data_IF_264313534608
#
_entry.id   IF_264313534608
#
_cell.length_a   1.000
_cell.length_b   1.000
_cell.length_c   1.000
_cell.angle_alpha   90.00
_cell.angle_beta   90.00
_cell.angle_gamma   90.00
#
_symmetry.space_group_name_H-M   'P 1'
#
loop_
_entity.id
_entity.type
_entity.pdbx_description
1 polymer ?
#
# COMPACT_ATOMS: atom_id res chain seq x y z
N UNK A 1 15.80 44.72 -22.27
CA UNK A 1 16.23 43.69 -22.35
C UNK A 1 16.77 42.91 -21.02
N UNK A 2 16.40 43.37 -19.96
CA UNK A 2 16.74 42.91 -18.51
C UNK A 2 15.57 41.48 -18.30
N UNK A 3 14.12 41.92 -18.79
CA UNK A 3 12.84 41.08 -18.72
C UNK A 3 12.99 39.63 -19.78
N UNK A 4 13.88 39.62 -20.75
CA UNK A 4 13.79 38.65 -21.42
C UNK A 4 14.70 37.44 -20.62
N UNK A 5 15.46 37.83 -20.02
CA UNK A 5 16.78 37.18 -19.41
C UNK A 5 15.91 36.63 -18.03
N UNK A 6 14.90 36.98 -17.49
CA UNK A 6 14.15 36.63 -16.77
C UNK A 6 13.00 35.77 -16.49
N UNK A 7 12.42 36.33 -17.78
CA UNK A 7 11.40 35.26 -18.07
C UNK A 7 12.09 33.49 -18.35
N UNK A 8 13.23 34.11 -19.39
CA UNK A 8 13.76 32.51 -19.36
C UNK A 8 14.45 31.72 -18.43
N UNK A 9 15.18 32.42 -17.64
CA UNK A 9 15.30 31.95 -16.03
C UNK A 9 14.01 31.08 -15.49
N UNK A 10 13.20 31.79 -15.56
CA UNK A 10 11.38 31.41 -14.94
C UNK A 10 11.67 29.99 -15.91
N UNK A 11 11.60 29.94 -17.11
CA UNK A 11 11.38 29.16 -18.03
C UNK A 11 11.88 28.01 -17.81
N UNK A 12 13.15 27.94 -17.67
CA UNK A 12 14.51 27.19 -16.84
C UNK A 12 13.66 26.47 -15.64
N UNK A 13 13.52 27.29 -15.15
CA UNK A 13 13.27 26.73 -13.35
C UNK A 13 11.68 25.81 -13.45
N UNK A 14 11.12 26.25 -14.55
CA UNK A 14 9.34 25.45 -14.40
C UNK A 14 10.01 24.10 -14.76
N UNK A 15 10.92 24.32 -15.93
CA UNK A 15 11.20 22.98 -16.77
C UNK A 15 11.83 22.49 -15.58
N UNK A 16 12.63 22.68 -14.92
CA UNK A 16 13.62 21.60 -14.32
C UNK A 16 12.62 20.95 -12.92
N UNK A 17 11.93 21.65 -12.59
CA UNK A 17 10.69 21.35 -11.55
C UNK A 17 9.72 20.72 -12.11
N UNK A 18 9.37 20.68 -13.31
CA UNK A 18 8.58 19.52 -13.89
C UNK A 18 9.60 18.20 -14.00
N UNK A 19 10.94 18.24 -14.69
CA UNK A 19 11.42 17.29 -14.84
C UNK A 19 11.89 16.34 -13.42
N UNK A 20 11.97 17.18 -12.34
CA UNK A 20 12.11 16.88 -10.89
C UNK A 20 11.16 16.08 -10.61
N UNK A 21 9.71 16.81 -10.39
CA UNK A 21 8.69 16.29 -9.77
C UNK A 21 8.16 15.06 -10.82
N UNK A 22 8.36 15.08 -11.96
CA UNK A 22 7.75 13.79 -13.20
C UNK A 22 9.31 12.29 -12.62
N UNK A 23 10.18 12.81 -12.42
CA UNK A 23 11.04 11.46 -11.83
C UNK A 23 11.32 11.19 -10.26
N UNK A 24 10.54 12.09 -9.75
CA UNK A 24 10.66 11.52 -8.09
C UNK A 24 9.21 10.57 -8.21
N UNK A 25 7.83 11.17 -9.15
CA UNK A 25 6.86 10.82 -9.34
C UNK A 25 7.13 9.34 -9.66
N UNK A 26 7.74 8.60 -10.71
CA UNK A 26 8.07 7.89 -11.52
C UNK A 26 9.16 6.53 -10.70
N UNK A 27 9.91 7.49 -9.88
CA UNK A 27 10.90 5.91 -8.64
C UNK A 27 9.75 6.17 -7.48
N UNK A 28 9.12 6.82 -6.98
CA UNK A 28 7.99 6.45 -6.06
C UNK A 28 6.93 5.93 -6.67
N UNK A 29 6.77 5.76 -7.47
CA UNK A 29 5.30 4.70 -8.29
C UNK A 29 6.15 3.25 -7.96
N UNK A 30 7.20 3.38 -9.27
CA UNK A 30 7.82 1.60 -9.05
C UNK A 30 7.77 1.31 -7.98
N UNK A 31 8.55 1.97 -6.69
CA UNK A 31 8.82 1.58 -4.88
C UNK A 31 7.30 1.14 -4.48
N UNK A 32 6.66 1.95 -4.68
CA UNK A 32 4.89 1.68 -4.14
C UNK A 32 4.51 0.03 -5.04
N UNK A 33 4.82 0.02 -6.14
CA UNK A 33 4.53 -0.67 -7.18
C UNK A 33 5.01 -2.13 -6.48
N UNK A 34 6.38 -1.91 -6.62
CA UNK A 34 7.11 -3.36 -5.97
C UNK A 34 7.14 -3.41 -4.41
N UNK A 35 6.34 -2.92 -3.44
CA UNK A 35 5.87 -2.88 -2.19
C UNK A 35 4.42 -3.76 -2.23
N UNK A 36 3.73 -3.19 -3.37
CA UNK A 36 2.44 -4.08 -3.54
C UNK A 36 2.40 -5.48 -4.14
N UNK A 37 3.52 -5.41 -4.66
CA UNK A 37 3.60 -6.64 -5.38
C UNK A 37 4.33 -7.94 -4.18
N UNK A 38 4.49 -7.36 -3.18
CA UNK A 38 5.30 -8.30 -2.06
C UNK A 38 3.73 -9.07 -1.06
N UNK A 39 2.84 -7.83 -1.29
CA UNK A 39 1.14 -8.35 -1.08
C UNK A 39 0.10 -9.16 -2.28
N UNK A 40 0.82 -9.54 -3.24
CA UNK A 40 0.51 -10.39 -3.96
C UNK A 40 1.45 -11.95 -4.23
N UNK A 41 0.52 -13.16 -3.87
CA UNK A 41 0.69 -14.13 -4.71
C UNK A 41 2.35 -14.43 -5.48
N UNK A 42 1.85 -13.81 -6.98
CA UNK A 42 3.06 -13.12 -7.81
C UNK A 42 4.37 -12.90 -7.21
N UNK A 43 3.80 -11.49 -6.83
CA UNK A 43 4.93 -10.78 -6.58
C UNK A 43 5.63 -11.17 -5.33
N UNK A 44 5.33 -11.93 -4.12
CA UNK A 44 5.67 -12.55 -3.49
C UNK A 44 7.31 -13.30 -4.18
N UNK A 45 6.28 -14.53 -4.47
CA UNK A 45 7.33 -15.27 -5.15
C UNK A 45 8.49 -14.71 -6.33
N UNK A 46 8.19 -13.83 -7.71
CA UNK A 46 8.77 -13.08 -8.25
C UNK A 46 9.77 -12.25 -7.35
N UNK A 47 10.26 -11.89 -6.44
CA UNK A 47 11.07 -11.14 -5.33
C UNK A 47 11.95 -11.61 -4.89
N UNK A 48 11.60 -13.64 -4.61
CA UNK A 48 12.11 -14.26 -3.97
C UNK A 48 12.99 -14.76 -4.68
N UNK A 49 12.57 -14.92 -6.13
CA UNK A 49 13.18 -15.76 -6.82
C UNK A 49 14.21 -14.67 -7.59
N UNK A 50 14.62 -13.46 -7.44
CA UNK A 50 14.93 -11.88 -8.29
C UNK A 50 16.02 -12.29 -6.95
N UNK A 51 16.06 -12.24 -5.75
CA UNK A 51 16.76 -11.91 -4.59
C UNK A 51 17.52 -13.29 -4.87
N UNK A 52 17.13 -14.53 -4.69
CA UNK A 52 18.44 -15.64 -4.98
C UNK A 52 18.86 -15.67 -6.35
N UNK A 53 18.71 -14.81 -7.37
CA UNK A 53 18.99 -15.03 -8.55
C UNK A 53 18.77 -16.31 -9.39
N UNK A 54 17.71 -17.20 -8.69
CA UNK A 54 16.99 -17.98 -8.97
C UNK A 54 17.12 -18.65 -10.45
N UNK A 55 17.93 -19.91 -10.79
CA UNK A 55 17.77 -20.48 -12.47
C UNK A 55 16.19 -21.02 -12.14
N UNK A 56 16.09 -21.03 -13.61
CA UNK A 56 14.59 -21.41 -14.34
C UNK A 56 14.30 -23.17 -13.51
N UNK A 57 15.24 -23.69 -13.38
CA UNK A 57 15.02 -25.02 -13.01
C UNK A 57 14.69 -25.35 -11.68
N UNK A 58 15.55 -23.99 -10.99
CA UNK A 58 14.95 -23.94 -9.05
C UNK A 58 13.99 -23.60 -8.71
N UNK A 59 13.85 -22.31 -10.05
CA UNK A 59 12.05 -22.04 -9.84
C UNK A 59 10.87 -22.94 -10.11
N UNK A 60 11.35 -23.68 -11.20
CA UNK A 60 10.21 -24.58 -11.35
C UNK A 60 10.12 -25.72 -9.70
N UNK A 61 10.99 -25.95 -8.86
CA UNK A 61 11.11 -26.92 -8.00
C UNK A 61 10.71 -25.49 -6.76
N UNK A 62 10.69 -24.84 -6.15
CA UNK A 62 10.46 -24.13 -5.50
C UNK A 62 9.00 -23.43 -5.25
N UNK A 63 8.92 -23.42 -6.59
CA UNK A 63 7.20 -22.57 -7.01
C UNK A 63 5.86 -22.94 -6.08
N UNK A 64 6.04 -24.39 -5.92
CA UNK A 64 4.85 -24.92 -5.38
C UNK A 64 5.07 -25.04 -3.49
N UNK A 65 6.49 -24.84 -3.63
CA UNK A 65 6.68 -24.21 -1.61
C UNK A 65 6.25 -22.91 -1.45
N UNK A 66 6.96 -22.18 -2.21
CA UNK A 66 6.59 -20.74 -2.28
C UNK A 66 5.12 -20.37 -2.64
N UNK A 67 4.28 -21.05 -3.28
CA UNK A 67 3.03 -20.77 -3.41
C UNK A 67 2.27 -21.30 -1.98
N UNK A 68 2.60 -21.86 -1.55
CA UNK A 68 2.39 -22.40 0.04
C UNK A 68 2.30 -21.56 1.09
N UNK A 69 3.58 -21.19 1.15
CA UNK A 69 3.98 -19.94 1.97
C UNK A 69 2.80 -19.14 1.97
N UNK A 70 3.16 -18.49 0.01
CA UNK A 70 2.13 -17.27 0.21
C UNK A 70 0.79 -17.34 0.70
N UNK A 71 -0.18 -19.09 0.60
CA UNK A 71 -1.33 -18.55 0.48
C UNK A 71 -1.39 -18.50 2.25
N UNK A 72 -0.25 -19.44 3.11
CA UNK A 72 -0.09 -19.18 4.54
C UNK A 72 -0.28 -17.76 5.16
N UNK A 73 0.84 -17.02 4.37
CA UNK A 73 0.55 -15.92 4.85
C UNK A 73 -0.42 -14.83 4.64
N UNK A 74 -1.00 -14.99 3.70
CA UNK A 74 -2.45 -14.55 3.30
C UNK A 74 -3.41 -14.99 4.31
N UNK A 75 -3.86 -16.10 4.66
CA UNK A 75 -4.35 -16.45 5.34
C UNK A 75 -4.29 -15.88 6.81
N UNK A 76 -2.90 -15.66 6.99
CA UNK A 76 -2.35 -15.10 8.72
C UNK A 76 -2.66 -13.58 8.53
N UNK A 77 -2.78 -12.96 7.63
CA UNK A 77 -3.27 -11.76 7.56
C UNK A 77 -4.53 -11.51 7.54
N UNK A 78 -5.74 -12.14 6.89
CA UNK A 78 -6.86 -12.48 6.58
C UNK A 78 -7.17 -12.16 8.32
N UNK A 79 -6.68 -13.09 9.16
CA UNK A 79 -6.97 -13.85 10.23
C UNK A 79 -6.42 -12.44 11.46
N UNK A 80 -5.44 -11.99 11.53
CA UNK A 80 -5.13 -10.89 12.04
C UNK A 80 -5.97 -9.55 11.55
N UNK A 81 -6.84 -9.31 10.52
CA UNK A 81 -7.50 -8.27 10.79
C UNK A 81 -8.80 -8.69 11.57
N UNK A 82 -8.99 -9.65 11.09
CA UNK A 82 -10.55 -10.50 12.21
C UNK A 82 -9.74 -9.67 13.64
N UNK A 83 -8.71 -10.20 14.24
CA UNK A 83 -8.44 -10.11 15.60
C UNK A 83 -8.08 -8.76 15.89
N UNK A 84 -7.44 -7.72 14.90
CA UNK A 84 -7.36 -6.00 14.99
C UNK A 84 -8.86 -5.60 15.03
N UNK A 85 -9.61 -6.02 14.56
CA UNK A 85 -10.93 -5.40 14.28
C UNK A 85 -11.70 -5.79 15.62
N UNK A 86 -11.73 -7.12 16.30
CA UNK A 86 -12.08 -7.22 17.64
C UNK A 86 -11.26 -6.01 18.61
N UNK A 87 -10.48 -5.97 18.64
CA UNK A 87 -9.47 -5.47 19.52
C UNK A 87 -9.97 -4.01 19.44
N UNK A 88 -10.05 -3.17 18.36
CA UNK A 88 -10.70 -2.30 18.06
C UNK A 88 -12.34 -1.57 18.47
N UNK A 89 -13.10 -2.63 18.27
CA UNK A 89 -14.19 -2.80 18.73
C UNK A 89 -14.47 -2.55 20.35
N UNK A 90 -13.64 -3.46 20.67
CA UNK A 90 -13.54 -3.60 22.21
C UNK A 90 -12.94 -1.82 23.20
N UNK A 91 -11.79 -1.46 22.21
CA UNK A 91 -11.12 -0.12 22.56
C UNK A 91 -12.50 0.82 22.42
N UNK A 92 -13.40 0.82 21.12
CA UNK A 92 -14.32 1.76 20.78
C UNK A 92 -15.34 1.88 22.06
N UNK A 93 -15.69 0.48 22.42
CA UNK A 93 -16.87 0.43 23.67
C UNK A 93 -16.57 0.91 25.04
N UNK A 94 -14.90 1.21 25.56
CA UNK A 94 -14.14 1.48 26.26
C UNK A 94 -14.37 3.08 26.76
N UNK A 95 -14.09 3.72 25.66
CA UNK A 95 -13.91 4.81 24.97
C UNK A 95 -15.45 5.42 24.98
N UNK A 96 -16.33 4.94 24.65
CA UNK A 96 -17.37 5.54 24.31
C UNK A 96 -18.18 6.14 25.88
N UNK A 97 -18.07 5.33 27.19
CA UNK A 97 -18.66 6.31 28.19
C UNK A 97 -17.80 6.72 29.06
N UNK A 98 -16.68 7.77 28.25
CA UNK A 98 -16.09 8.41 29.07
C UNK A 98 -15.97 9.70 27.62
N UNK A 99 -16.39 9.79 26.61
CA UNK A 99 -16.40 11.23 25.72
C UNK A 99 -17.98 11.38 25.69
N UNK A 100 -17.95 13.02 25.19
CA UNK A 100 -18.96 12.87 24.48
C UNK A 100 -19.63 12.58 23.61
N UNK A 101 -21.39 12.31 23.19
CA UNK A 101 -21.78 11.45 22.30
C UNK A 101 -21.42 11.62 20.90
N UNK A 102 -21.46 13.23 20.91
CA UNK A 102 -20.77 13.73 19.45
C UNK A 102 -19.21 13.67 19.03
N UNK A 103 -18.32 13.35 19.69
CA UNK A 103 -17.16 13.06 19.50
C UNK A 103 -17.14 11.40 19.36
N UNK A 104 -18.01 11.03 20.33
CA UNK A 104 -18.13 9.22 19.94
C UNK A 104 -18.42 9.22 18.40
N UNK A 105 -19.59 9.60 17.97
CA UNK A 105 -19.88 10.00 16.49
C UNK A 105 -18.76 10.23 16.01
N UNK A 106 -18.37 11.03 15.79
CA UNK A 106 -17.05 11.69 14.66
C UNK A 106 -16.27 9.72 14.91
N UNK A 107 -16.03 9.50 15.91
CA UNK A 107 -14.93 8.56 15.92
C UNK A 107 -15.20 7.38 14.78
N UNK A 108 -16.98 6.50 15.15
CA UNK A 108 -17.62 5.70 14.44
C UNK A 108 -17.55 5.96 12.78
N UNK A 109 -17.83 7.23 12.49
CA UNK A 109 -18.51 7.60 11.12
C UNK A 109 -16.67 7.66 10.29
N UNK A 110 -15.76 7.63 11.55
CA UNK A 110 -14.66 7.64 10.85
C UNK A 110 -14.09 6.58 10.12
N UNK A 111 -14.53 5.63 11.74
CA UNK A 111 -13.87 4.07 11.61
C UNK A 111 -15.10 3.30 9.88
N UNK A 112 -16.24 3.60 9.92
CA UNK A 112 -17.06 3.10 9.19
C UNK A 112 -16.43 3.54 7.60
N UNK A 113 -16.28 5.05 7.13
CA UNK A 113 -15.25 5.19 6.33
C UNK A 113 -14.36 4.60 5.77
N UNK A 114 -13.76 4.60 6.66
CA UNK A 114 -12.08 3.73 7.01
C UNK A 114 -12.27 1.66 6.81
N UNK A 115 -13.10 1.34 7.20
CA UNK A 115 -13.69 0.15 6.88
C UNK A 115 -14.45 -0.20 5.57
N UNK A 116 -15.31 0.63 4.91
CA UNK A 116 -15.49 1.10 3.57
C UNK A 116 -14.66 1.19 2.51
N UNK A 117 -13.94 1.66 2.58
CA UNK A 117 -12.27 2.18 1.58
C UNK A 117 -11.83 0.90 1.77
N UNK A 118 -11.63 -0.31 2.51
CA UNK A 118 -10.70 -1.41 2.80
C UNK A 118 -11.46 -2.06 2.02
N UNK A 119 -12.96 -3.09 2.47
CA UNK A 119 -13.83 -3.30 1.74
C UNK A 119 -14.06 -3.14 -0.12
N UNK A 120 -13.47 -2.38 -0.15
CA UNK A 120 -14.02 -1.63 -1.53
C UNK A 120 -12.17 -2.30 -2.57
N UNK A 121 -11.38 -1.46 -1.64
CA UNK A 121 -10.08 -2.02 -2.31
C UNK A 121 -9.11 -3.63 -1.99
N UNK A 122 -10.10 -4.50 -1.50
CA UNK A 122 -10.27 -6.09 -1.26
C UNK A 122 -11.24 -6.78 -2.36
N UNK A 123 -12.27 -5.90 -3.08
CA UNK A 123 -13.12 -7.22 -3.79
C UNK A 123 -12.08 -6.11 -5.01
N UNK A 124 -11.42 -5.10 -5.47
CA UNK A 124 -10.86 -4.77 -6.86
C UNK A 124 -9.51 -5.54 -6.84
N UNK A 125 -8.93 -6.34 -5.30
CA UNK A 125 -7.94 -7.21 -5.71
C UNK A 125 -8.62 -8.63 -5.86
N UNK A 126 -9.52 -9.39 -6.04
CA UNK A 126 -9.82 -10.58 -5.95
C UNK A 126 -10.19 -10.80 -7.68
N UNK A 127 -9.82 -9.34 -8.74
CA UNK A 127 -9.66 -10.12 -10.04
C UNK A 127 -8.25 -9.86 -10.13
#
# INVERSE_FOLDING_TARGET
>A
MKTKYILLLVLALLIGVLIGSLTTGRVTRKKVEKIKSWNTREGFRTHLFDIMEATKDQQEKLRPMLDSFSDLHWKMINKNWEVQNEFYDEMYKSIEPKIEKQQFKKLMDHRDEIRSERQKKRSERKD
#
